data_IF_753259130075
#
_entry.id   IF_753259130075
#
_cell.length_a   1.000
_cell.length_b   1.000
_cell.length_c   1.000
_cell.angle_alpha   90.00
_cell.angle_beta   90.00
_cell.angle_gamma   90.00
#
_symmetry.space_group_name_H-M   'P 1'
#
loop_
_entity.id
_entity.type
_entity.pdbx_description
1 polymer ?
#
# COMPACT_ATOMS: atom_id res chain seq x y z
N UNK A 1 5.40 -13.25 -20.41
CA UNK A 1 5.73 -13.72 -21.77
C UNK A 1 6.25 -12.31 -22.61
N UNK A 2 7.23 -12.32 -23.57
CA UNK A 2 7.58 -11.72 -24.06
C UNK A 2 6.52 -11.28 -25.33
N UNK A 3 6.11 -9.70 -25.23
CA UNK A 3 5.26 -9.26 -26.12
C UNK A 3 5.98 -9.34 -27.42
N UNK A 4 4.70 -10.33 -28.26
CA UNK A 4 5.00 -10.74 -29.14
C UNK A 4 4.19 -10.19 -30.38
N UNK A 5 4.26 -9.88 -31.78
CA UNK A 5 3.57 -9.68 -32.97
C UNK A 5 1.91 -9.53 -32.35
N UNK A 6 1.66 -10.90 -31.81
CA UNK A 6 0.04 -11.10 -31.87
C UNK A 6 -0.58 -9.96 -30.71
N UNK A 7 0.41 -9.97 -29.70
CA UNK A 7 -0.32 -9.18 -28.28
C UNK A 7 0.09 -7.22 -28.62
N UNK A 8 1.00 -7.49 -29.36
CA UNK A 8 1.25 -5.67 -29.97
C UNK A 8 0.43 -5.45 -31.37
N UNK A 9 -0.13 -6.16 -31.76
CA UNK A 9 -1.22 -6.06 -33.21
C UNK A 9 -2.33 -5.15 -33.56
N UNK A 10 -2.66 -5.02 -32.04
CA UNK A 10 -4.12 -3.95 -32.11
C UNK A 10 -3.68 -2.70 -31.81
N UNK A 11 -2.17 -2.57 -31.37
CA UNK A 11 -1.13 -1.05 -31.47
C UNK A 11 -0.95 -1.12 -33.05
N UNK A 12 -0.43 -2.23 -33.49
CA UNK A 12 0.75 -2.28 -34.92
C UNK A 12 -0.47 -1.87 -36.05
N UNK A 13 -1.76 -2.12 -36.11
CA UNK A 13 -3.16 -1.99 -36.73
C UNK A 13 -3.61 -0.99 -36.77
N UNK A 14 -3.34 0.69 -37.77
CA UNK A 14 -3.93 1.58 -37.68
C UNK A 14 -4.02 2.24 -36.69
N UNK A 15 -3.93 3.65 -38.08
CA UNK A 15 -3.96 5.41 -36.99
C UNK A 15 -4.88 5.35 -35.33
N UNK A 16 -4.29 4.75 -34.24
CA UNK A 16 -4.62 4.87 -32.75
C UNK A 16 -3.49 6.37 -32.29
N UNK A 17 -3.88 7.48 -32.50
CA UNK A 17 -2.93 8.30 -32.19
C UNK A 17 -3.55 8.27 -30.72
N UNK A 18 -3.95 8.20 -30.12
CA UNK A 18 -4.39 8.16 -28.59
C UNK A 18 -4.12 6.84 -28.18
N UNK A 19 -3.42 6.28 -27.41
CA UNK A 19 -3.24 5.21 -26.29
C UNK A 19 -4.72 5.56 -25.13
N UNK A 20 -5.44 4.52 -25.30
CA UNK A 20 -6.58 5.11 -24.58
C UNK A 20 -6.34 3.83 -22.83
N UNK A 21 -5.88 4.28 -21.68
CA UNK A 21 -5.22 3.44 -20.70
C UNK A 21 -7.03 2.99 -19.81
N UNK A 22 -7.46 1.91 -19.66
CA UNK A 22 -8.97 1.87 -19.32
C UNK A 22 -8.88 1.22 -17.84
N UNK A 23 -7.26 0.90 -17.72
CA UNK A 23 -6.79 0.60 -16.14
C UNK A 23 -6.98 1.67 -15.16
N UNK A 24 -7.46 1.45 -13.98
CA UNK A 24 -7.26 2.57 -12.70
C UNK A 24 -5.94 2.67 -12.50
N UNK A 25 -5.68 3.74 -12.53
CA UNK A 25 -4.09 4.49 -11.96
C UNK A 25 -4.24 5.28 -11.07
N UNK A 26 -5.02 5.17 -10.19
CA UNK A 26 -5.07 6.21 -8.90
C UNK A 26 -3.55 5.66 -8.06
N UNK A 27 -2.63 6.72 -7.56
CA UNK A 27 -1.76 6.47 -6.89
C UNK A 27 -2.00 7.62 -6.00
N UNK A 28 -2.98 7.68 -5.27
CA UNK A 28 -3.14 8.51 -3.96
C UNK A 28 -2.55 8.87 -2.89
N UNK A 29 -1.92 7.86 -2.43
CA UNK A 29 -1.51 7.80 -0.82
C UNK A 29 0.16 8.00 -1.42
N UNK A 30 1.03 7.79 -2.31
CA UNK A 30 2.26 8.54 -3.04
C UNK A 30 2.22 9.96 -2.96
N UNK A 31 1.20 10.51 -3.43
CA UNK A 31 1.14 12.07 -3.81
C UNK A 31 0.49 13.00 -2.39
N UNK A 32 0.21 12.45 -1.52
CA UNK A 32 0.04 13.04 -0.25
C UNK A 32 1.45 12.71 1.23
N UNK A 33 2.01 12.09 0.63
CA UNK A 33 3.08 11.36 1.59
C UNK A 33 3.88 12.51 1.46
N UNK A 34 4.84 13.16 1.98
CA UNK A 34 6.32 13.83 1.50
C UNK A 34 7.33 12.53 1.26
N UNK A 35 7.57 12.96 -0.12
CA UNK A 35 9.05 12.12 -0.71
C UNK A 35 10.26 13.03 -0.48
N UNK A 36 11.34 11.82 0.22
CA UNK A 36 12.65 12.62 0.78
C UNK A 36 13.55 11.69 -0.29
N UNK A 37 14.19 12.36 -0.69
CA UNK A 37 15.32 11.74 -1.29
C UNK A 37 16.79 11.80 -0.90
N UNK A 38 16.78 12.69 -0.01
CA UNK A 38 18.45 13.07 0.71
C UNK A 38 18.92 12.35 2.16
N UNK A 39 17.62 11.76 2.33
CA UNK A 39 18.14 10.89 3.76
C UNK A 39 18.00 9.68 4.11
N UNK A 40 18.53 8.87 2.54
CA UNK A 40 19.80 7.75 2.79
C UNK A 40 20.96 7.63 3.18
N UNK A 41 21.21 7.10 3.99
CA UNK A 41 23.03 7.15 3.64
C UNK A 41 23.18 5.56 3.57
N UNK A 42 23.96 5.51 2.40
CA UNK A 42 24.02 4.26 2.14
C UNK A 42 22.34 2.94 1.50
N UNK A 43 22.17 2.05 2.41
CA UNK A 43 20.67 1.20 2.03
C UNK A 43 19.57 1.76 3.26
N UNK A 44 20.12 2.59 4.23
CA UNK A 44 19.52 2.66 5.30
C UNK A 44 18.83 4.20 5.92
N UNK A 45 17.97 4.90 6.04
CA UNK A 45 17.24 6.23 6.23
C UNK A 45 17.62 5.99 8.35
N UNK A 46 17.70 7.13 8.92
CA UNK A 46 17.62 6.72 10.15
C UNK A 46 16.63 8.31 11.01
N UNK A 47 16.05 7.50 11.44
CA UNK A 47 14.71 8.84 12.65
C UNK A 47 15.32 8.39 13.72
N UNK A 48 15.47 9.88 14.34
CA UNK A 48 15.57 9.83 16.25
C UNK A 48 14.26 9.89 16.38
N UNK A 49 13.45 9.20 17.58
CA UNK A 49 12.24 9.17 17.90
C UNK A 49 12.28 9.14 19.47
N UNK A 50 11.42 10.50 20.01
CA UNK A 50 10.97 10.62 21.22
C UNK A 50 10.16 9.82 21.47
N UNK A 51 10.83 8.55 22.95
CA UNK A 51 9.57 7.61 23.17
C UNK A 51 9.29 8.04 24.27
N UNK A 52 9.75 9.00 25.78
CA UNK A 52 9.97 9.21 26.72
C UNK A 52 9.69 10.02 27.45
N UNK A 53 9.43 10.39 28.60
CA UNK A 53 9.12 11.75 29.16
C UNK A 53 11.00 11.80 30.66
N UNK A 54 11.30 12.73 30.40
CA UNK A 54 12.43 12.48 31.97
C UNK A 54 11.37 12.91 32.81
N UNK A 55 11.40 11.75 34.27
CA UNK A 55 11.28 11.33 35.69
C UNK A 55 11.84 13.00 36.19
N UNK A 56 12.71 13.65 35.73
CA UNK A 56 13.19 14.24 37.22
C UNK A 56 12.59 16.10 36.93
N UNK A 57 11.00 15.66 36.87
CA UNK A 57 10.33 17.20 36.74
C UNK A 57 9.22 17.41 37.82
N UNK A 58 8.87 18.18 38.78
CA UNK A 58 8.28 17.70 39.81
C UNK A 58 8.48 19.00 40.72
N UNK A 59 7.07 19.69 41.75
CA UNK A 59 7.18 20.27 42.16
C UNK A 59 7.66 19.67 43.53
N UNK A 60 8.24 20.65 44.33
CA UNK A 60 8.90 20.58 45.55
C UNK A 60 8.20 22.72 46.99
N UNK A 61 8.55 21.28 48.18
CA UNK A 61 8.19 22.49 48.99
C UNK A 61 9.77 22.96 49.06
N UNK A 62 9.02 24.65 49.52
CA UNK A 62 10.37 25.25 49.80
C UNK A 62 11.77 24.34 50.65
N UNK A 63 12.48 24.72 50.66
CA UNK A 63 13.94 24.00 50.80
C UNK A 63 13.86 22.60 50.79
N UNK A 64 12.51 22.02 49.93
CA UNK A 64 13.07 20.64 49.73
C UNK A 64 14.03 19.95 48.53
N UNK A 65 14.13 18.55 48.58
CA UNK A 65 15.04 18.02 48.01
C UNK A 65 14.47 18.34 46.33
N UNK A 66 14.94 18.37 45.56
CA UNK A 66 15.29 18.81 44.05
C UNK A 66 14.83 17.25 43.53
N UNK A 67 14.08 17.05 42.49
CA UNK A 67 13.66 16.15 41.51
C UNK A 67 15.04 15.40 41.03
N UNK A 68 15.14 14.24 41.48
CA UNK A 68 16.41 13.52 40.87
C UNK A 68 16.63 13.71 39.35
N UNK A 69 17.47 13.63 38.79
CA UNK A 69 18.27 13.99 37.40
C UNK A 69 17.79 12.67 36.52
N UNK A 70 16.79 12.33 35.86
CA UNK A 70 16.48 11.92 34.77
C UNK A 70 16.51 12.37 33.62
N UNK A 71 17.01 11.07 32.34
CA UNK A 71 16.96 11.62 31.16
C UNK A 71 15.70 10.95 30.26
N UNK A 72 15.35 12.01 29.36
CA UNK A 72 14.63 11.70 28.04
C UNK A 72 15.11 10.41 27.43
N UNK A 73 13.82 9.51 27.03
CA UNK A 73 14.22 8.20 26.08
C UNK A 73 14.00 8.75 24.76
N UNK A 74 15.35 8.07 23.99
CA UNK A 74 15.06 8.39 22.58
C UNK A 74 15.03 6.73 22.01
N UNK A 75 14.77 6.61 20.77
CA UNK A 75 15.12 5.74 19.88
C UNK A 75 15.72 5.96 18.72
N UNK A 76 16.61 5.15 17.71
CA UNK A 76 17.00 5.34 16.56
C UNK A 76 16.15 4.32 15.66
N UNK A 77 15.62 4.97 14.73
CA UNK A 77 14.35 4.13 13.93
C UNK A 77 15.56 3.70 12.33
N UNK A 78 15.96 2.99 12.08
CA UNK A 78 16.30 2.51 10.96
C UNK A 78 15.34 2.14 9.81
N UNK A 79 14.80 2.59 8.49
CA UNK A 79 13.76 2.21 7.87
C UNK A 79 15.24 1.85 6.61
N UNK A 80 15.15 0.23 5.78
CA UNK A 80 15.56 -0.21 4.95
C UNK A 80 15.32 0.08 3.72
N UNK A 81 15.48 0.38 2.59
CA UNK A 81 15.47 1.06 1.15
C UNK A 81 14.45 -0.36 0.44
N UNK A 82 13.67 -0.54 0.39
CA UNK A 82 12.96 -1.82 -0.60
C UNK A 82 13.35 -1.39 -2.39
N UNK A 83 13.51 -2.56 -2.95
CA UNK A 83 13.53 -2.72 -4.19
C UNK A 83 12.63 -3.13 -4.97
N UNK A 84 11.92 -2.05 -6.04
CA UNK A 84 10.66 -2.32 -6.90
C UNK A 84 11.15 -2.20 -7.97
N UNK A 85 11.27 -3.33 -9.11
CA UNK A 85 11.32 -3.89 -9.94
C UNK A 85 10.21 -3.86 -11.37
N UNK A 86 10.50 -3.46 -12.36
CA UNK A 86 9.37 -4.01 -13.86
C UNK A 86 10.36 -4.12 -14.94
N UNK A 87 10.03 -5.12 -15.07
CA UNK A 87 10.58 -6.00 -16.87
C UNK A 87 9.85 -5.61 -17.70
N UNK A 88 10.19 -5.59 -19.35
CA UNK A 88 9.44 -5.09 -20.33
C UNK A 88 10.88 -6.34 -21.30
N UNK A 89 9.91 -7.21 -22.33
CA UNK A 89 10.38 -7.54 -23.12
C UNK A 89 10.05 -7.46 -24.82
N UNK A 90 10.75 -6.87 -25.29
CA UNK A 90 10.15 -6.94 -26.86
C UNK A 90 11.26 -8.19 -27.80
N UNK A 91 10.16 -8.50 -28.90
CA UNK A 91 10.88 -9.99 -29.40
C UNK A 91 12.08 -8.93 -30.84
N UNK A 92 12.95 -9.28 -31.18
CA UNK A 92 13.48 -8.69 -32.39
C UNK A 92 12.69 -8.61 -33.63
N UNK A 93 11.92 -9.55 -33.97
CA UNK A 93 11.25 -9.47 -35.32
C UNK A 93 9.89 -8.78 -34.72
N UNK A 94 9.35 -8.24 -33.93
CA UNK A 94 8.65 -7.63 -33.46
C UNK A 94 9.21 -6.08 -33.70
N UNK A 95 10.52 -5.67 -33.57
CA UNK A 95 11.65 -4.64 -33.49
C UNK A 95 11.58 -3.90 -34.99
N UNK A 96 12.14 -5.43 -35.43
CA UNK A 96 12.31 -5.48 -37.46
C UNK A 96 11.39 -4.86 -38.14
N UNK A 97 10.40 -5.46 -37.81
CA UNK A 97 8.84 -5.03 -38.62
C UNK A 97 8.72 -3.60 -38.28
N UNK A 98 8.45 -3.34 -37.29
CA UNK A 98 8.19 -2.21 -37.19
C UNK A 98 9.38 -0.95 -37.55
N UNK A 99 10.41 -1.32 -38.03
CA UNK A 99 11.49 -0.41 -38.64
C UNK A 99 11.11 -0.18 -39.83
N UNK A 100 10.25 -0.67 -40.66
CA UNK A 100 9.65 -0.62 -42.29
C UNK A 100 8.54 0.87 -41.85
N UNK A 101 7.96 0.45 -40.54
CA UNK A 101 7.00 2.42 -40.29
C UNK A 101 7.87 2.76 -38.99
N UNK A 102 8.44 3.78 -38.90
CA UNK A 102 9.08 4.29 -37.93
C UNK A 102 8.23 4.93 -36.82
N UNK A 103 7.11 5.06 -37.47
CA UNK A 103 6.21 5.55 -36.06
C UNK A 103 5.54 4.74 -35.30
N UNK A 104 5.03 3.57 -36.03
CA UNK A 104 4.63 2.51 -35.26
C UNK A 104 5.09 1.64 -34.06
N UNK A 105 6.68 2.02 -34.64
CA UNK A 105 7.50 1.31 -33.46
C UNK A 105 8.30 2.11 -32.20
N UNK A 106 7.81 3.55 -32.63
CA UNK A 106 8.25 4.15 -31.49
C UNK A 106 7.16 4.21 -30.02
N UNK A 107 5.81 4.25 -31.04
CA UNK A 107 4.59 4.46 -30.70
C UNK A 107 4.15 2.75 -29.34
N UNK A 108 4.72 2.01 -29.95
CA UNK A 108 4.66 0.65 -29.61
C UNK A 108 5.53 0.58 -28.76
N UNK A 109 6.68 1.09 -28.26
CA UNK A 109 7.77 1.19 -27.19
C UNK A 109 7.21 2.20 -26.14
N UNK A 110 7.05 2.92 -26.38
CA UNK A 110 6.42 4.18 -25.19
C UNK A 110 5.36 3.60 -24.78
N UNK A 111 4.33 3.29 -25.42
CA UNK A 111 3.37 2.24 -24.94
C UNK A 111 3.73 1.12 -23.86
N UNK A 112 4.03 0.44 -24.20
CA UNK A 112 4.89 -0.71 -22.95
C UNK A 112 5.74 -0.19 -22.28
N UNK A 113 6.61 1.06 -22.26
CA UNK A 113 7.15 1.63 -21.31
C UNK A 113 6.63 2.23 -20.48
N UNK A 114 5.29 3.19 -20.82
CA UNK A 114 4.52 3.54 -19.95
C UNK A 114 3.56 2.61 -19.20
N UNK A 115 3.07 1.84 -19.85
CA UNK A 115 2.47 0.60 -20.06
C UNK A 115 3.16 -0.06 -17.94
N UNK A 116 4.14 -0.44 -18.43
CA UNK A 116 4.88 -0.87 -17.04
C UNK A 116 5.47 -0.20 -15.71
N UNK A 117 5.18 1.35 -16.40
CA UNK A 117 5.47 2.40 -14.99
C UNK A 117 4.32 2.44 -14.48
N UNK A 118 2.84 2.74 -15.28
CA UNK A 118 1.78 2.53 -14.77
C UNK A 118 1.29 1.11 -13.54
N UNK A 119 1.66 0.22 -14.07
CA UNK A 119 1.73 -1.27 -13.58
C UNK A 119 2.70 -1.37 -12.15
N UNK A 120 3.89 -0.59 -12.47
CA UNK A 120 4.81 -0.93 -11.23
C UNK A 120 4.07 0.35 -10.25
N UNK A 121 3.30 1.77 -10.29
CA UNK A 121 3.20 2.39 -9.48
C UNK A 121 1.69 1.55 -8.98
N UNK A 122 1.06 1.20 -9.29
CA UNK A 122 -0.30 0.41 -9.07
C UNK A 122 0.18 -0.54 -8.11
N UNK A 123 1.44 -1.55 -8.55
CA UNK A 123 1.73 -2.24 -7.58
C UNK A 123 2.20 -1.79 -6.11
N UNK A 124 2.90 -0.43 -6.29
CA UNK A 124 3.53 0.32 -5.08
C UNK A 124 2.18 0.53 -4.48
N UNK A 125 1.12 1.35 -4.83
CA UNK A 125 -0.52 1.24 -4.13
C UNK A 125 -0.58 0.61 -3.53
N UNK A 126 -0.65 -0.59 -3.69
CA UNK A 126 -0.99 -1.77 -3.35
C UNK A 126 -0.40 -1.78 -1.99
N UNK A 127 0.94 -2.08 -2.37
CA UNK A 127 2.09 -2.62 -0.61
C UNK A 127 1.48 -2.08 0.09
N UNK A 128 1.66 -0.25 -0.02
CA UNK A 128 1.32 0.52 0.86
C UNK A 128 0.07 1.03 1.69
N UNK A 129 -0.87 -0.29 0.79
CA UNK A 129 -2.26 -0.58 1.88
C UNK A 129 -1.92 -2.26 3.05
N UNK A 130 -1.09 -2.37 2.08
CA UNK A 130 -1.13 -4.15 2.72
C UNK A 130 -0.18 -4.32 3.83
N UNK A 131 0.17 -5.51 4.11
CA UNK A 131 0.77 -5.52 5.67
C UNK A 131 2.22 -5.99 5.55
N UNK A 132 3.05 -5.76 4.41
CA UNK A 132 4.31 -5.84 4.60
C UNK A 132 4.74 -7.20 4.19
N UNK A 133 3.73 -8.25 3.96
CA UNK A 133 4.34 -9.41 3.89
C UNK A 133 4.08 -9.81 2.21
N UNK A 134 3.41 -9.50 1.38
CA UNK A 134 3.23 -9.58 0.01
C UNK A 134 1.83 -10.39 -0.04
N UNK A 135 0.62 -10.35 1.14
CA UNK A 135 -0.20 -11.47 1.40
C UNK A 135 -1.18 -9.89 0.52
N UNK A 136 -2.22 -11.06 -0.49
CA UNK A 136 -3.26 -10.21 -1.20
C UNK A 136 -4.14 -10.52 -1.00
N UNK A 137 -4.71 -11.58 0.08
CA UNK A 137 -5.53 -12.84 0.11
C UNK A 137 -5.28 -13.66 0.62
N UNK A 138 -6.39 -13.89 1.81
CA UNK A 138 -6.46 -15.57 2.30
C UNK A 138 -7.61 -16.03 1.53
N UNK A 139 -7.05 -17.91 1.80
CA UNK A 139 -7.69 -18.56 1.02
C UNK A 139 -8.96 -19.26 2.51
N UNK A 140 -9.96 -19.53 1.74
CA UNK A 140 -10.63 -20.16 2.15
C UNK A 140 -10.32 -22.14 2.11
N UNK A 141 -11.08 -22.69 2.68
CA UNK A 141 -10.73 -24.34 2.05
C UNK A 141 -11.53 -24.76 1.11
N UNK A 142 -10.00 -25.28 0.00
CA UNK A 142 -10.26 -26.32 -1.44
C UNK A 142 -10.12 -27.06 -1.35
N UNK A 143 -10.67 -27.90 -1.69
CA UNK A 143 -10.47 -29.68 -1.72
C UNK A 143 -9.78 -30.14 -3.28
N UNK A 144 -8.53 -30.17 -3.70
CA UNK A 144 -8.44 -30.59 -4.84
C UNK A 144 -8.58 -29.96 -6.05
N UNK A 145 -8.45 -28.79 -6.22
CA UNK A 145 -9.64 -28.02 -7.30
C UNK A 145 -8.71 -27.17 -7.67
N UNK A 146 -8.84 -26.21 -9.22
CA UNK A 146 -8.15 -25.14 -9.70
C UNK A 146 -8.65 -23.97 -9.76
N UNK A 147 -9.92 -24.16 -8.86
CA UNK A 147 -10.95 -23.34 -8.47
C UNK A 147 -10.91 -22.96 -6.83
N UNK A 148 -9.95 -22.04 -6.77
CA UNK A 148 -9.39 -21.94 -5.18
C UNK A 148 -10.87 -20.80 -4.54
N UNK A 149 -10.96 -21.47 -3.64
CA UNK A 149 -12.00 -20.29 -2.39
C UNK A 149 -11.53 -19.87 -1.53
N UNK A 150 -11.60 -18.30 -1.66
CA UNK A 150 -10.98 -16.96 -0.84
C UNK A 150 -11.84 -17.02 0.29
N UNK A 151 -11.19 -16.57 1.16
CA UNK A 151 -12.13 -15.98 2.94
C UNK A 151 -13.30 -15.41 2.38
N UNK A 152 -14.08 -15.84 3.07
CA UNK A 152 -15.43 -14.44 3.37
C UNK A 152 -15.34 -13.37 3.52
N UNK A 153 -13.77 -13.16 4.36
CA UNK A 153 -13.74 -12.04 4.77
C UNK A 153 -12.37 -10.61 3.53
N UNK A 154 -12.69 -11.99 2.61
CA UNK A 154 -11.66 -11.25 1.15
C UNK A 154 -12.63 -9.95 0.97
N UNK A 155 -12.36 -8.75 0.45
CA UNK A 155 -12.72 -7.61 0.50
C UNK A 155 -12.64 -7.31 -1.21
N UNK A 156 -12.79 -6.28 -1.53
CA UNK A 156 -13.50 -5.94 -3.26
C UNK A 156 -12.05 -5.30 -3.68
N UNK A 157 -11.18 -4.86 -2.36
CA UNK A 157 -10.40 -4.43 -3.42
C UNK A 157 -8.86 -5.39 -3.16
N UNK A 158 -8.85 -6.82 -2.63
CA UNK A 158 -8.18 -7.74 -3.01
C UNK A 158 -8.52 -8.58 -4.31
N UNK A 159 -10.03 -8.81 -4.26
CA UNK A 159 -10.76 -9.39 -5.10
C UNK A 159 -10.03 -8.46 -6.64
N UNK A 160 -10.19 -7.13 -6.76
CA UNK A 160 -10.04 -6.39 -7.96
C UNK A 160 -8.30 -6.53 -8.52
N UNK A 161 -7.52 -6.33 -7.50
CA UNK A 161 -6.48 -6.71 -7.69
C UNK A 161 -5.79 -7.90 -8.31
N UNK A 162 -6.26 -9.01 -7.55
CA UNK A 162 -6.73 -10.67 -8.27
C UNK A 162 -6.79 -10.27 -9.78
N UNK A 163 -8.06 -9.53 -10.31
CA UNK A 163 -8.78 -9.50 -11.37
C UNK A 163 -8.03 -8.32 -12.65
N UNK A 164 -7.97 -7.55 -12.46
CA UNK A 164 -7.46 -6.32 -13.10
C UNK A 164 -5.80 -6.74 -13.61
N UNK A 165 -5.11 -7.51 -12.55
CA UNK A 165 -3.65 -7.92 -13.07
C UNK A 165 -3.94 -9.03 -13.93
N UNK A 166 -4.83 -9.25 -15.26
CA UNK A 166 -5.49 -10.60 -16.00
C UNK A 166 -4.03 -11.17 -16.89
N UNK A 167 -4.04 -12.46 -15.32
CA UNK A 167 -2.74 -13.21 -15.84
C UNK A 167 -1.71 -12.91 -14.99
N UNK A 168 -2.35 -12.12 -14.00
CA UNK A 168 -1.41 -12.55 -12.80
C UNK A 168 -0.59 -13.70 -11.85
N UNK A 169 0.41 -13.62 -12.11
CA UNK A 169 1.28 -15.03 -11.56
C UNK A 169 1.19 -14.69 -10.12
N UNK A 170 0.51 -15.97 -8.97
CA UNK A 170 0.56 -15.72 -7.64
C UNK A 170 1.43 -17.11 -7.08
N UNK A 171 1.48 -17.02 -5.88
CA UNK A 171 2.23 -18.08 -4.92
C UNK A 171 0.96 -18.29 -3.93
N UNK A 172 0.75 -19.62 -3.50
CA UNK A 172 -0.02 -20.13 -2.74
C UNK A 172 0.80 -20.76 -1.66
N UNK A 173 0.74 -20.07 -0.50
CA UNK A 173 1.14 -21.24 0.92
C UNK A 173 0.63 -20.53 2.19
N UNK A 174 1.52 -20.67 3.35
CA UNK A 174 1.74 -19.80 4.24
C UNK A 174 2.45 -18.26 4.70
N UNK A 175 2.43 -17.85 5.08
CA UNK A 175 3.18 -16.45 5.59
C UNK A 175 4.59 -17.06 6.19
N UNK A 176 4.72 -17.69 6.50
CA UNK A 176 6.74 -18.12 6.37
C UNK A 176 6.66 -19.06 5.45
N UNK A 177 5.79 -19.98 4.69
CA UNK A 177 6.35 -20.32 3.52
C UNK A 177 5.79 -20.31 2.37
N UNK A 178 5.22 -19.30 1.42
CA UNK A 178 4.69 -18.30 0.46
C UNK A 178 4.49 -19.45 -0.61
N UNK A 179 4.91 -20.80 -1.20
CA UNK A 179 5.30 -21.88 -1.98
C UNK A 179 4.91 -22.48 -1.74
N UNK A 180 4.13 -23.35 -0.21
CA UNK A 180 3.58 -24.31 -0.10
C UNK A 180 2.91 -25.17 -0.53
N UNK A 181 1.68 -24.27 -0.93
CA UNK A 181 0.83 -24.57 -1.97
C UNK A 181 1.23 -25.41 -3.47
N UNK A 182 1.46 -24.04 -3.81
CA UNK A 182 1.58 -23.84 -5.14
C UNK A 182 2.61 -22.88 -5.74
N UNK A 183 3.44 -22.51 -6.28
CA UNK A 183 4.24 -21.61 -6.63
C UNK A 183 3.89 -21.32 -8.22
N UNK A 184 4.17 -20.03 -8.64
CA UNK A 184 4.08 -19.24 -10.15
C UNK A 184 2.81 -19.60 -10.87
N UNK A 185 1.24 -19.50 -10.15
CA UNK A 185 0.38 -19.91 -10.65
C UNK A 185 -0.34 -18.90 -11.27
N UNK A 186 -0.64 -18.88 -12.63
CA UNK A 186 -0.97 -17.91 -13.39
C UNK A 186 -2.86 -17.67 -13.39
N UNK A 187 -3.31 -16.32 -12.73
CA UNK A 187 -4.60 -15.97 -12.18
C UNK A 187 -5.55 -16.06 -13.99
N UNK A 188 -6.50 -17.26 -13.84
CA UNK A 188 -7.28 -16.95 -15.28
C UNK A 188 -8.42 -16.46 -15.18
N UNK A 189 -9.21 -16.33 -13.85
CA UNK A 189 -10.35 -15.43 -13.65
C UNK A 189 -10.84 -15.67 -12.33
N UNK A 190 -11.49 -14.75 -11.77
CA UNK A 190 -11.96 -14.19 -10.64
C UNK A 190 -13.33 -14.29 -11.07
N UNK A 191 -14.26 -14.81 -9.55
CA UNK A 191 -15.49 -14.31 -8.82
C UNK A 191 -15.56 -13.83 -7.90
N UNK A 192 -16.20 -12.02 -7.99
CA UNK A 192 -16.38 -11.41 -7.10
C UNK A 192 -17.24 -12.04 -5.94
N UNK A 193 -18.85 -12.46 -6.54
CA UNK A 193 -20.06 -12.89 -6.19
C UNK A 193 -19.46 -14.15 -5.43
N UNK A 194 -19.31 -15.01 -6.06
CA UNK A 194 -18.15 -16.55 -4.79
C UNK A 194 -17.02 -16.41 -3.85
N UNK A 195 -16.28 -15.23 -4.58
CA UNK A 195 -14.68 -15.02 -4.01
C UNK A 195 -14.16 -16.26 -4.21
N UNK A 196 -13.73 -16.23 -5.44
CA UNK A 196 -13.59 -17.63 -6.08
C UNK A 196 -12.27 -16.97 -6.79
N UNK A 197 -11.52 -17.48 -7.04
CA UNK A 197 -10.20 -17.43 -8.14
C UNK A 197 -9.84 -18.95 -8.86
N UNK A 198 -9.84 -18.74 -10.22
CA UNK A 198 -9.52 -19.63 -11.11
C UNK A 198 -7.78 -19.66 -11.34
N UNK A 199 -6.80 -20.68 -10.95
CA UNK A 199 -5.53 -20.86 -11.70
C UNK A 199 -5.09 -21.85 -12.06
N UNK A 200 -4.46 -21.11 -13.36
CA UNK A 200 -3.37 -22.06 -14.68
C UNK A 200 -2.80 -23.69 -13.39
N UNK A 201 -2.76 -24.58 -14.23
CA UNK A 201 -1.77 -25.87 -13.92
C UNK A 201 -2.20 -26.73 -12.97
N UNK A 202 -2.08 -27.71 -12.40
CA UNK A 202 -2.50 -29.17 -11.29
C UNK A 202 -3.60 -28.08 -10.00
N UNK A 203 -4.42 -29.08 -9.57
CA UNK A 203 -5.41 -28.54 -8.63
C UNK A 203 -4.51 -28.43 -7.40
N UNK A 204 -5.03 -27.76 -6.35
CA UNK A 204 -4.65 -27.66 -5.01
C UNK A 204 -5.24 -28.01 -4.21
N UNK A 205 -5.08 -27.39 -2.57
CA UNK A 205 -5.86 -27.97 -1.58
C UNK A 205 -5.56 -26.91 -0.62
N UNK A 206 -6.53 -25.87 -0.58
CA UNK A 206 -6.35 -24.84 0.27
C UNK A 206 -7.38 -24.99 2.16
N UNK A 207 -6.40 -24.27 2.90
CA UNK A 207 -7.13 -24.19 4.04
C UNK A 207 -6.97 -22.50 4.44
N UNK A 208 -7.79 -21.91 5.47
CA UNK A 208 -7.44 -20.59 6.07
C UNK A 208 -6.48 -20.46 6.44
N UNK A 209 -5.49 -21.07 6.58
CA UNK A 209 -3.58 -20.95 6.95
C UNK A 209 -3.39 -20.41 5.84
N UNK A 210 -3.76 -20.69 4.32
CA UNK A 210 -3.06 -20.25 3.56
C UNK A 210 -3.02 -18.75 2.91
N UNK A 211 -2.44 -18.11 2.17
CA UNK A 211 -2.69 -16.57 1.74
C UNK A 211 -2.26 -17.25 0.26
N UNK A 212 -2.90 -16.21 -0.42
CA UNK A 212 -2.12 -15.77 -1.78
C UNK A 212 -1.46 -14.56 -1.74
N UNK A 213 -0.01 -14.68 -2.80
CA UNK A 213 0.97 -13.47 -3.12
C UNK A 213 1.32 -13.70 -4.37
N UNK A 214 1.72 -12.43 -4.34
CA UNK A 214 2.64 -12.06 -6.04
C UNK A 214 3.26 -12.89 -5.14
N UNK A 215 3.70 -13.01 -7.01
CA UNK A 215 4.87 -14.77 -7.35
C UNK A 215 6.43 -13.52 -6.76
N UNK A 216 7.25 -13.90 -5.70
CA UNK A 216 8.28 -13.65 -5.28
C UNK A 216 8.51 -12.84 -4.60
N UNK A 217 7.00 -11.89 -3.90
CA UNK A 217 7.03 -11.04 -2.98
C UNK A 217 6.63 -11.72 -1.60
N UNK A 218 5.86 -12.88 -1.43
CA UNK A 218 5.58 -13.18 -0.16
C UNK A 218 6.65 -13.55 0.81
N UNK A 219 6.79 -13.42 2.18
CA UNK A 219 7.23 -13.94 2.83
C UNK A 219 8.04 -13.88 4.19
N UNK A 220 8.26 -12.79 4.50
CA UNK A 220 9.23 -12.77 5.50
C UNK A 220 8.01 -12.89 7.21
N UNK A 221 8.63 -13.65 8.04
CA UNK A 221 7.62 -13.95 9.34
C UNK A 221 7.49 -12.51 10.57
N UNK A 222 8.42 -11.87 9.95
CA UNK A 222 9.08 -10.58 10.73
C UNK A 222 8.93 -8.98 9.88
N UNK A 223 7.68 -9.25 9.26
CA UNK A 223 7.08 -7.87 8.71
C UNK A 223 7.46 -6.52 9.84
N UNK A 224 8.66 -6.17 9.97
CA UNK A 224 8.49 -5.18 10.87
C UNK A 224 9.56 -3.81 10.47
N UNK A 225 9.48 -3.62 8.98
CA UNK A 225 9.86 -2.88 8.26
C UNK A 225 11.64 -2.52 8.99
N UNK A 226 12.46 -3.46 9.56
CA UNK A 226 13.87 -3.18 10.17
C UNK A 226 14.71 -3.68 9.16
N UNK A 227 15.86 -3.66 9.38
CA UNK A 227 16.94 -4.46 8.46
C UNK A 227 17.17 -5.55 8.88
N UNK A 228 17.07 -6.72 7.81
CA UNK A 228 17.41 -7.94 7.78
C UNK A 228 16.31 -8.99 7.97
N UNK A 229 15.06 -7.94 8.21
CA UNK A 229 13.67 -8.93 8.91
C UNK A 229 13.13 -9.60 7.43
N UNK A 230 13.82 -9.48 6.40
CA UNK A 230 13.72 -10.66 5.28
C UNK A 230 12.31 -9.72 4.15
N UNK A 231 11.56 -8.49 4.73
CA UNK A 231 10.48 -8.07 4.05
C UNK A 231 10.81 -7.62 2.70
N UNK A 232 10.45 -8.33 1.99
CA UNK A 232 10.80 -7.68 0.35
C UNK A 232 10.35 -6.74 -0.25
N UNK A 233 8.53 -6.47 0.19
CA UNK A 233 7.56 -5.74 0.05
C UNK A 233 7.84 -4.18 1.15
N UNK A 234 7.46 -2.71 0.51
CA UNK A 234 7.66 -1.95 1.17
C UNK A 234 6.31 -2.01 2.29
N UNK A 235 6.67 -1.41 3.26
CA UNK A 235 6.17 -0.80 4.72
C UNK A 235 4.77 -0.65 4.34
N UNK A 236 3.68 -1.10 4.55
CA UNK A 236 2.74 -0.73 4.41
C UNK A 236 1.78 -0.43 5.37
N UNK A 237 0.09 0.22 5.26
CA UNK A 237 -0.16 1.09 6.28
C UNK A 237 -1.07 0.47 7.10
N UNK A 238 -1.17 -1.23 6.80
CA UNK A 238 -1.95 -2.19 7.80
C UNK A 238 -0.74 -2.21 9.06
N UNK A 239 0.22 -2.50 8.72
CA UNK A 239 2.01 -2.78 9.52
C UNK A 239 1.77 -1.48 10.66
N UNK A 240 2.15 -0.29 9.88
CA UNK A 240 1.93 1.12 10.67
C UNK A 240 0.85 1.33 11.45
N UNK A 241 -0.57 1.85 10.96
CA UNK A 241 -1.66 1.22 11.68
C UNK A 241 -1.99 0.01 12.77
N UNK A 242 -1.43 -0.31 13.54
CA UNK A 242 -1.52 -1.09 14.18
C UNK A 242 -1.20 -0.96 15.57
N UNK A 243 -1.63 -1.71 16.55
CA UNK A 243 -1.37 -1.39 17.98
C UNK A 243 -0.38 -2.82 18.88
N UNK A 244 -0.24 -3.79 17.49
CA UNK A 244 0.58 -4.78 18.14
C UNK A 244 1.60 -5.21 17.61
N UNK A 245 1.82 -4.82 16.21
CA UNK A 245 3.00 -5.29 15.42
C UNK A 245 4.08 -4.65 15.55
N UNK A 246 5.38 -4.93 15.48
CA UNK A 246 6.26 -4.57 15.66
C UNK A 246 7.18 -3.64 14.70
N UNK A 247 7.36 -2.24 14.43
CA UNK A 247 7.46 -1.60 13.35
C UNK A 247 8.79 -0.69 13.50
N UNK A 248 9.92 -0.83 12.86
CA UNK A 248 10.98 -0.12 12.71
C UNK A 248 11.84 -0.42 13.88
N UNK A 249 11.48 -1.49 14.21
CA UNK A 249 12.39 -2.55 15.53
C UNK A 249 12.13 -2.44 17.30
N UNK A 250 10.90 -1.27 16.80
CA UNK A 250 10.09 -0.74 18.46
C UNK A 250 8.81 -1.82 18.18
N UNK A 251 8.85 -2.23 19.50
CA UNK A 251 8.06 -3.35 19.45
C UNK A 251 6.76 -2.64 20.93
N UNK A 252 5.83 -2.28 20.34
CA UNK A 252 5.11 -1.53 20.99
C UNK A 252 4.19 -2.21 22.08
N UNK A 253 4.32 -3.40 22.60
CA UNK A 253 3.95 -3.78 23.77
C UNK A 253 5.35 -3.75 25.06
N UNK A 254 6.36 -2.76 24.89
CA UNK A 254 7.78 -2.31 25.10
C UNK A 254 7.64 -1.01 25.46
N UNK A 255 6.83 -0.23 24.33
CA UNK A 255 6.77 1.01 23.71
C UNK A 255 5.36 1.49 24.26
N UNK A 256 4.33 1.77 24.98
CA UNK A 256 3.26 2.03 24.79
C UNK A 256 2.98 3.48 23.73
N UNK A 257 3.80 4.05 23.83
CA UNK A 257 3.24 5.16 23.09
C UNK A 257 3.68 5.39 21.57
N UNK A 258 4.44 3.85 21.24
CA UNK A 258 4.13 3.71 19.95
C UNK A 258 3.02 2.66 19.48
N UNK A 259 2.22 2.92 19.80
CA UNK A 259 0.96 2.38 19.47
C UNK A 259 -0.02 3.13 18.19
N UNK A 260 -0.67 2.56 17.30
CA UNK A 260 -1.54 2.76 16.81
C UNK A 260 -2.73 3.10 17.56
N UNK A 261 -3.87 3.88 17.25
CA UNK A 261 -5.44 3.41 17.72
C UNK A 261 -5.81 2.47 16.81
N UNK A 262 -6.24 0.99 17.35
CA UNK A 262 -7.23 0.27 16.80
C UNK A 262 -8.33 0.25 17.19
N UNK A 263 -9.31 0.97 16.69
CA UNK A 263 -10.87 0.55 16.97
C UNK A 263 -11.84 -0.77 16.14
N UNK A 264 -11.47 -1.78 16.85
CA UNK A 264 -11.95 -2.97 16.11
C UNK A 264 -13.29 -3.68 17.29
N UNK A 265 -13.90 -4.36 16.40
CA UNK A 265 -15.27 -5.04 17.29
C UNK A 265 -15.58 -6.13 17.17
N UNK A 266 -14.27 -6.96 17.11
CA UNK A 266 -13.89 -8.50 17.78
C UNK A 266 -14.38 -8.82 16.17
N UNK A 267 -14.23 -8.82 14.85
CA UNK A 267 -14.48 -9.11 13.65
C UNK A 267 -15.91 -9.38 13.40
N UNK A 268 -16.58 -8.48 13.83
CA UNK A 268 -18.28 -8.81 13.79
C UNK A 268 -17.88 -7.17 13.28
N UNK A 269 -18.99 -7.09 12.19
CA UNK A 269 -19.43 -5.95 11.18
C UNK A 269 -20.20 -4.99 11.75
N UNK A 270 -20.17 -3.42 12.05
CA UNK A 270 -20.93 -2.94 12.22
C UNK A 270 -21.03 -1.00 11.21
N UNK A 271 -22.32 -0.63 11.71
CA UNK A 271 -22.92 0.67 11.12
C UNK A 271 -21.69 1.37 11.79
N UNK A 272 -21.18 2.17 10.69
CA UNK A 272 -20.63 3.98 10.22
C UNK A 272 -21.45 4.63 11.46
N UNK A 273 -20.82 5.22 12.28
CA UNK A 273 -21.67 6.23 13.02
C UNK A 273 -20.63 7.79 12.95
N UNK A 274 -21.28 8.96 13.24
CA UNK A 274 -20.25 9.77 13.64
C UNK A 274 -19.77 10.08 15.03
N UNK A 275 -20.19 8.95 15.77
CA UNK A 275 -19.49 8.78 17.60
C UNK A 275 -18.23 8.28 16.66
N UNK A 276 -18.50 7.24 16.54
CA UNK A 276 -17.52 6.26 16.10
C UNK A 276 -15.97 6.70 15.77
N UNK A 277 -16.84 7.97 14.35
CA UNK A 277 -15.26 8.36 13.34
C UNK A 277 -14.73 9.86 14.54
N UNK A 278 -15.41 10.38 14.77
CA UNK A 278 -15.42 11.71 16.05
C UNK A 278 -14.59 11.04 16.75
N UNK A 279 -14.97 10.22 17.86
CA UNK A 279 -14.44 9.32 18.70
C UNK A 279 -12.86 8.62 18.67
N UNK A 280 -12.91 8.11 17.43
CA UNK A 280 -11.39 7.28 16.99
C UNK A 280 -10.94 8.56 16.62
N UNK A 281 -10.99 10.28 16.28
CA UNK A 281 -10.27 11.11 15.75
C UNK A 281 -9.96 11.86 17.19
N UNK A 282 -10.33 12.03 17.92
CA UNK A 282 -10.26 12.46 19.07
C UNK A 282 -9.40 11.55 20.14
N UNK A 283 -9.50 10.42 20.27
CA UNK A 283 -8.59 9.49 20.76
C UNK A 283 -7.18 9.21 20.40
N UNK A 284 -7.46 9.38 18.58
CA UNK A 284 -5.78 10.11 18.23
C UNK A 284 -5.04 11.11 18.47
N UNK A 285 -5.78 12.00 18.45
CA UNK A 285 -5.45 13.54 19.05
C UNK A 285 -4.95 13.72 20.65
N UNK A 286 -5.28 12.75 21.46
CA UNK A 286 -5.29 12.71 22.57
C UNK A 286 -4.09 11.75 23.39
N UNK A 287 -3.70 11.02 22.17
CA UNK A 287 -2.72 10.28 21.83
C UNK A 287 -1.23 10.86 21.63
N UNK A 288 -1.54 11.68 20.86
CA UNK A 288 -0.39 12.54 19.80
C UNK A 288 -0.08 13.85 20.01
N UNK A 289 -1.09 14.25 20.60
CA UNK A 289 -1.34 15.80 20.41
C UNK A 289 -1.70 16.72 18.59
N UNK A 290 -1.77 15.79 18.11
CA UNK A 290 -1.68 16.15 16.98
C UNK A 290 -3.16 15.27 16.17
N UNK A 291 -4.20 16.58 15.19
CA UNK A 291 -5.25 16.08 14.35
C UNK A 291 -4.59 14.92 12.93
N UNK A 292 -5.71 13.69 12.73
CA UNK A 292 -5.64 13.58 11.65
C UNK A 292 -5.99 14.49 10.53
N UNK A 293 -6.05 14.39 9.04
CA UNK A 293 -5.53 15.63 8.16
C UNK A 293 -6.49 14.48 6.82
N UNK A 294 -6.33 13.43 6.87
CA UNK A 294 -6.95 12.58 5.78
C UNK A 294 -7.59 11.44 6.79
N UNK A 295 -8.88 10.72 5.88
CA UNK A 295 -9.56 10.04 6.27
C UNK A 295 -9.57 9.07 4.94
N UNK A 296 -8.77 7.66 4.91
CA UNK A 296 -8.98 6.72 3.75
C UNK A 296 -9.90 5.71 4.07
N UNK A 297 -10.82 5.12 2.74
CA UNK A 297 -11.17 3.79 2.85
C UNK A 297 -11.78 3.18 1.71
N UNK A 298 -12.17 2.09 1.45
CA UNK A 298 -12.32 1.36 0.54
C UNK A 298 -13.86 1.91 0.13
N UNK A 299 -14.43 1.76 -1.24
CA UNK A 299 -15.70 2.29 -1.90
C UNK A 299 -16.64 2.02 -0.69
N UNK A 300 -16.98 0.73 -0.71
CA UNK A 300 -18.27 0.32 0.12
C UNK A 300 -18.18 1.28 1.25
N UNK A 301 -17.54 1.15 2.73
CA UNK A 301 -16.73 2.13 3.56
C UNK A 301 -17.14 3.71 3.01
N UNK A 302 -17.06 4.14 2.01
CA UNK A 302 -16.93 5.73 1.51
C UNK A 302 -18.38 6.12 1.23
N UNK A 303 -19.25 5.13 0.80
CA UNK A 303 -20.63 5.33 0.32
C UNK A 303 -21.37 4.84 1.60
N UNK A 304 -20.72 4.28 2.66
CA UNK A 304 -21.31 4.40 4.12
C UNK A 304 -21.73 5.68 4.76
N UNK A 305 -20.14 5.82 4.88
CA UNK A 305 -19.84 7.49 5.47
C UNK A 305 -20.49 8.57 4.44
N UNK A 306 -20.63 8.41 3.26
CA UNK A 306 -21.47 9.27 2.44
C UNK A 306 -22.98 9.71 2.62
N UNK A 307 -23.41 8.17 2.70
CA UNK A 307 -24.85 7.99 3.14
C UNK A 307 -25.34 9.09 4.63
N UNK A 308 -24.45 8.07 5.30
CA UNK A 308 -24.05 8.98 7.10
C UNK A 308 -24.36 10.60 6.97
N UNK A 309 -23.49 11.32 6.25
CA UNK A 309 -23.40 12.35 6.28
C UNK A 309 -24.76 12.98 5.42
N UNK A 310 -25.36 12.63 4.45
CA UNK A 310 -26.28 12.92 3.31
C UNK A 310 -27.97 12.88 4.50
N UNK A 311 -27.75 11.89 5.30
CA UNK A 311 -28.77 11.40 6.40
C UNK A 311 -28.85 12.55 7.51
N UNK A 312 -27.79 13.40 7.89
CA UNK A 312 -27.38 14.02 8.72
C UNK A 312 -27.58 15.60 8.29
N UNK A 313 -27.86 15.61 6.86
CA UNK A 313 -28.61 17.51 6.01
C UNK A 313 -27.31 18.12 6.36
N UNK A 314 -25.99 17.22 6.12
CA UNK A 314 -24.78 18.43 6.09
C UNK A 314 -23.99 18.74 4.57
N UNK A 315 -24.30 19.96 4.71
CA UNK A 315 -23.42 20.24 3.36
C UNK A 315 -21.87 19.75 2.85
N UNK A 316 -21.88 18.71 1.84
CA UNK A 316 -20.51 18.43 1.78
C UNK A 316 -20.13 19.32 0.61
N UNK A 317 -19.21 20.05 1.39
CA UNK A 317 -18.39 20.77 0.50
C UNK A 317 -16.87 19.70 -0.38
N UNK A 318 -16.36 19.75 -1.21
CA UNK A 318 -15.30 19.10 -1.72
C UNK A 318 -13.91 19.71 -1.43
N UNK A 319 -12.82 19.75 -1.84
CA UNK A 319 -11.69 19.60 -1.43
C UNK A 319 -10.91 18.94 -2.04
N UNK A 320 -10.27 20.20 -3.04
CA UNK A 320 -9.10 19.39 -3.64
C UNK A 320 -7.57 18.48 -2.74
N UNK A 321 -7.31 18.00 -2.77
CA UNK A 321 -5.77 16.77 -2.58
C UNK A 321 -4.87 17.36 -2.73
N UNK A 322 -3.58 17.34 -2.77
CA UNK A 322 -2.53 17.20 -3.64
C UNK A 322 -2.33 16.29 -4.51
N UNK A 323 -2.28 16.35 -5.87
CA UNK A 323 -2.09 15.41 -7.10
C UNK A 323 -3.21 15.48 -7.81
N UNK A 324 -4.28 16.48 -7.69
CA UNK A 324 -5.64 17.25 -8.60
C UNK A 324 -6.79 15.92 -7.65
N UNK A 325 -6.40 15.68 -6.79
CA UNK A 325 -7.72 14.35 -6.11
C UNK A 325 -8.59 15.48 -5.61
N UNK A 326 -10.02 14.89 -5.57
CA UNK A 326 -10.66 15.58 -4.45
C UNK A 326 -11.92 14.61 -3.64
N UNK A 327 -11.31 15.27 -2.49
CA UNK A 327 -12.27 14.71 -1.15
C UNK A 327 -13.55 15.23 -0.70
N UNK A 328 -14.20 14.75 0.36
CA UNK A 328 -14.89 15.24 0.90
C UNK A 328 -14.25 15.85 1.99
N UNK A 329 -14.64 17.43 2.64
CA UNK A 329 -14.20 17.63 3.97
C UNK A 329 -15.69 16.89 5.41
N UNK A 330 -14.96 16.36 6.18
CA UNK A 330 -15.48 15.68 7.09
C UNK A 330 -14.70 16.76 8.81
N UNK A 331 -16.03 17.39 8.78
CA UNK A 331 -15.88 18.78 9.96
C UNK A 331 -15.96 17.53 11.15
N UNK A 332 -14.97 17.43 11.47
CA UNK A 332 -14.94 16.74 13.32
C UNK A 332 -15.11 18.00 14.63
N UNK A 333 -16.41 17.93 15.56
CA UNK A 333 -16.50 18.49 16.06
C UNK A 333 -15.40 19.55 16.42
N UNK A 334 -15.40 20.97 16.55
CA UNK A 334 -13.73 21.59 17.00
C UNK A 334 -13.14 21.08 18.10
N UNK A 335 -11.65 20.67 18.14
CA UNK A 335 -11.76 19.90 19.00
C UNK A 335 -10.31 21.14 19.40
N UNK A 336 -10.52 22.46 19.69
CA UNK A 336 -9.13 23.25 20.13
C UNK A 336 -8.21 23.01 20.53
N UNK A 337 -7.03 22.03 19.33
CA UNK A 337 -5.77 21.92 19.41
C UNK A 337 -5.03 22.71 19.05
N UNK A 338 -3.71 22.93 19.45
CA UNK A 338 -3.03 23.86 19.40
C UNK A 338 -2.69 24.10 17.75
N UNK A 339 -2.73 24.83 16.86
CA UNK A 339 -2.38 24.58 15.05
C UNK A 339 -3.91 24.28 14.50
N UNK A 340 -4.56 25.33 14.12
CA UNK A 340 -5.39 24.92 13.15
C UNK A 340 -4.60 23.78 11.52
N UNK A 341 -4.72 22.55 12.04
CA UNK A 341 -4.74 21.49 11.12
C UNK A 341 -5.72 21.57 9.50
N UNK A 342 -6.22 22.29 9.70
CA UNK A 342 -7.58 22.21 8.30
C UNK A 342 -8.71 21.43 8.82
N UNK A 343 -9.87 21.38 7.40
CA UNK A 343 -10.45 20.26 7.52
C UNK A 343 -10.04 18.73 7.55
N UNK A 344 -10.54 17.53 8.25
CA UNK A 344 -10.17 16.21 7.95
C UNK A 344 -10.76 15.95 6.53
N UNK A 345 -9.97 15.25 5.49
CA UNK A 345 -10.70 15.13 4.33
C UNK A 345 -10.79 13.70 3.98
N UNK A 346 -11.78 13.28 3.85
CA UNK A 346 -12.20 11.73 3.23
C UNK A 346 -11.94 11.47 1.95
N UNK A 347 -11.18 10.17 1.89
CA UNK A 347 -10.86 9.97 0.72
C UNK A 347 -11.12 8.57 -0.06
N UNK A 348 -11.93 7.98 -1.00
CA UNK A 348 -11.86 6.70 -1.26
C UNK A 348 -10.66 6.35 -2.26
N UNK A 349 -9.64 5.64 -1.16
CA UNK A 349 -8.72 4.96 -2.07
C UNK A 349 -9.14 2.96 -2.74
N UNK A 350 -9.01 2.85 -3.87
CA UNK A 350 -9.46 1.04 -4.07
C UNK A 350 -8.50 0.15 -3.92
N UNK A 351 -7.75 0.93 -3.04
CA UNK A 351 -6.65 -0.71 -2.46
C UNK A 351 -6.41 -0.45 -1.04
N UNK A 352 -7.16 0.21 -0.66
CA UNK A 352 -7.48 0.93 0.79
C UNK A 352 -8.16 -1.25 1.23
N UNK A 353 -8.11 -1.52 2.41
CA UNK A 353 -8.43 -2.83 2.85
C UNK A 353 -10.32 -2.33 3.19
N UNK A 354 -10.45 -3.77 2.52
CA UNK A 354 -12.19 -3.26 2.79
C UNK A 354 -12.58 -3.17 4.69
N UNK A 355 -14.15 -3.12 4.96
CA UNK A 355 -14.55 -2.95 6.07
C UNK A 355 -13.59 -2.34 7.23
N UNK A 356 -12.68 -1.25 6.55
CA UNK A 356 -11.94 -0.57 7.98
C UNK A 356 -11.80 0.84 6.56
N UNK A 357 -11.79 1.84 8.12
CA UNK A 357 -11.58 3.34 7.67
C UNK A 357 -10.10 3.83 8.40
N UNK A 358 -9.61 4.50 7.47
CA UNK A 358 -7.98 4.91 7.92
C UNK A 358 -7.79 6.30 8.13
N UNK A 359 -7.46 6.61 9.75
CA UNK A 359 -7.25 8.36 9.97
C UNK A 359 -5.81 8.26 9.94
N UNK A 360 -5.53 9.31 9.02
CA UNK A 360 -4.16 8.75 8.76
C UNK A 360 -3.43 10.66 9.03
N UNK A 361 -2.07 11.14 9.51
CA UNK A 361 -1.67 12.18 9.25
C UNK A 361 -0.33 12.43 8.61
N UNK A 362 -0.61 12.77 7.31
CA UNK A 362 0.51 12.45 6.43
C UNK A 362 1.48 13.25 6.77
N UNK A 363 2.25 14.61 7.59
CA UNK A 363 2.98 14.92 7.84
C UNK A 363 4.09 13.79 9.00
N UNK A 364 3.37 12.69 9.27
CA UNK A 364 3.94 11.87 10.20
C UNK A 364 4.44 10.83 9.64
N UNK A 365 3.78 10.67 8.22
CA UNK A 365 5.23 9.69 7.34
C UNK A 365 5.52 10.64 6.29
N UNK A 366 6.85 9.47 5.77
CA UNK A 366 7.67 10.19 5.00
C UNK A 366 8.24 8.55 3.78
N UNK A 367 8.12 9.18 2.81
CA UNK A 367 8.57 8.32 1.70
C UNK A 367 10.15 8.35 1.54
N UNK A 368 10.66 7.40 1.77
CA UNK A 368 11.78 7.67 1.10
C UNK A 368 12.38 7.21 0.03
N UNK A 369 13.19 7.57 -0.31
CA UNK A 369 13.42 7.13 -2.46
C UNK A 369 15.19 7.33 -2.05
N UNK A 370 15.41 6.60 -2.79
CA UNK A 370 16.73 6.83 -3.62
C UNK A 370 16.94 7.28 -4.62
N UNK A 371 17.55 8.36 -5.16
CA UNK A 371 17.49 8.60 -6.39
C UNK A 371 16.37 9.85 -7.07
N UNK A 372 15.91 9.56 -8.05
CA UNK A 372 15.15 10.27 -9.03
C UNK A 372 13.67 9.64 -9.01
N UNK A 373 13.66 8.75 -8.68
CA UNK A 373 12.19 7.73 -8.29
C UNK A 373 12.28 6.98 -9.58
N UNK A 374 11.20 6.59 -10.44
CA UNK A 374 11.21 5.47 -11.48
C UNK A 374 11.85 5.91 -12.61
N UNK A 375 13.37 4.79 -12.92
CA UNK A 375 13.99 5.14 -13.64
C UNK A 375 14.08 3.76 -14.35
N UNK A 376 14.55 3.91 -16.12
CA UNK A 376 15.43 2.76 -16.40
C UNK A 376 16.40 2.64 -16.00
N UNK A 377 16.94 0.73 -16.52
CA UNK A 377 18.48 0.60 -15.77
C UNK A 377 18.97 0.76 -17.52
N UNK A 378 20.16 2.06 -17.18
CA UNK A 378 20.66 2.19 -18.48
C UNK A 378 22.48 2.32 -17.82
N UNK A 379 22.70 1.34 -17.23
CA UNK A 379 23.88 1.13 -16.83
C UNK A 379 24.95 0.68 -18.12
N UNK A 380 24.84 0.50 -18.78
CA UNK A 380 25.46 -0.39 -20.24
C UNK A 380 25.41 0.80 -21.58
N UNK A 381 25.10 2.03 -21.08
CA UNK A 381 24.93 3.08 -21.66
C UNK A 381 23.61 2.81 -23.03
N UNK A 382 22.68 1.89 -23.01
CA UNK A 382 21.52 1.77 -23.27
C UNK A 382 20.60 1.37 -22.65
N UNK A 383 18.95 1.81 -22.98
CA UNK A 383 18.28 1.31 -21.90
C UNK A 383 17.40 0.04 -21.90
N UNK A 384 17.65 -0.27 -23.37
CA UNK A 384 17.28 -1.78 -24.25
C UNK A 384 18.50 -2.91 -24.01
N UNK A 385 18.84 -3.61 -23.46
CA UNK A 385 19.84 -4.72 -23.42
C UNK A 385 19.34 -5.67 -24.77
N UNK A 386 19.88 -6.27 -25.19
CA UNK A 386 19.98 -7.59 -25.46
C UNK A 386 19.95 -9.04 -24.57
N UNK A 387 19.17 -9.67 -24.67
CA UNK A 387 18.96 -10.90 -24.12
C UNK A 387 19.95 -12.21 -25.04
N UNK A 388 21.58 -12.47 -23.71
CA UNK A 388 22.11 -13.24 -24.86
C UNK A 388 21.65 -14.75 -25.36
N UNK A 389 20.61 -15.50 -24.93
CA UNK A 389 19.64 -16.77 -25.30
C UNK A 389 18.65 -16.49 -25.98
N UNK A 390 18.46 -14.88 -26.68
CA UNK A 390 17.24 -14.91 -26.87
C UNK A 390 17.30 -13.73 -28.10
N UNK A 391 16.17 -13.73 -29.29
CA UNK A 391 16.38 -12.77 -30.41
C UNK A 391 15.57 -11.87 -29.59
N UNK A 392 15.09 -11.06 -28.79
CA UNK A 392 15.12 -9.97 -27.93
C UNK A 392 15.49 -9.21 -27.18
N UNK A 393 15.32 -8.23 -26.83
CA UNK A 393 15.13 -6.97 -26.03
C UNK A 393 14.70 -6.45 -24.77
N UNK A 394 15.27 -6.51 -23.71
CA UNK A 394 14.69 -6.06 -22.44
C UNK A 394 14.66 -4.88 -21.84
N UNK A 395 14.25 -4.51 -21.43
CA UNK A 395 14.70 -3.20 -20.03
C UNK A 395 13.82 -3.09 -18.83
N UNK A 396 14.26 -2.68 -18.06
CA UNK A 396 14.10 -3.18 -16.75
C UNK A 396 13.68 -1.71 -16.20
N UNK A 397 12.88 -1.86 -15.47
CA UNK A 397 12.51 -0.08 -14.77
C UNK A 397 12.42 -0.87 -13.35
N UNK A 398 13.31 0.51 -12.44
CA UNK A 398 13.30 0.51 -11.02
C UNK A 398 12.83 1.56 -10.46
N UNK A 399 12.84 1.48 -9.15
CA UNK A 399 12.95 2.71 -7.80
C UNK A 399 13.38 2.11 -6.48
N UNK A 400 13.81 2.35 -5.84
CA UNK A 400 14.42 2.15 -4.27
C UNK A 400 13.48 3.15 -3.44
N UNK A 401 12.71 2.69 -2.62
CA UNK A 401 11.98 3.31 -1.82
C UNK A 401 11.61 2.91 -0.60
N UNK A 402 10.82 3.46 0.81
CA UNK A 402 10.57 2.80 1.71
C UNK A 402 9.38 3.93 2.49
N UNK A 403 8.30 3.32 2.89
CA UNK A 403 7.44 4.07 3.70
C UNK A 403 7.63 3.78 4.61
N UNK A 404 8.29 5.10 5.82
CA UNK A 404 8.96 5.52 7.25
C UNK A 404 7.36 6.41 7.68
N UNK A 405 7.43 5.65 8.71
CA UNK A 405 6.38 6.30 10.04
C UNK A 405 7.20 7.10 10.87
N UNK A 406 7.09 8.47 11.20
CA UNK A 406 8.10 9.05 12.39
C UNK A 406 7.29 9.52 13.63
N UNK A 407 5.78 9.31 13.88
CA UNK A 407 5.14 9.30 14.75
C UNK A 407 3.67 8.40 14.80
N UNK A 408 3.87 7.10 14.82
CA UNK A 408 2.93 6.56 15.08
C UNK A 408 1.61 6.11 15.47
N UNK A 409 1.50 7.04 16.85
CA UNK A 409 0.29 7.60 17.64
C UNK A 409 -1.20 8.47 17.11
N UNK A 410 -0.47 8.96 16.23
CA UNK A 410 -1.35 9.83 14.93
C UNK A 410 -2.28 9.23 14.65
N UNK A 411 -1.70 7.59 13.97
CA UNK A 411 -2.81 7.11 13.34
C UNK A 411 -4.34 6.31 14.04
N UNK A 412 -5.04 6.13 13.04
CA UNK A 412 -5.85 5.13 13.50
C UNK A 412 -6.43 4.27 12.67
N UNK A 413 -6.82 3.60 12.92
CA UNK A 413 -7.91 2.18 12.19
C UNK A 413 -9.34 2.31 12.77
N UNK A 414 -10.56 2.42 11.76
CA UNK A 414 -11.62 1.74 12.50
C UNK A 414 -11.87 0.07 11.59
N UNK A 415 -11.44 -0.78 12.53
CA UNK A 415 -12.40 -2.32 11.78
C UNK A 415 -13.55 -2.46 11.85
N UNK A 416 -13.84 -3.68 11.50
CA UNK A 416 -15.36 -4.33 10.96
C UNK A 416 -16.47 -3.40 11.26
N UNK A 417 -16.26 -2.24 9.70
CA UNK A 417 -17.40 -1.57 9.49
C UNK A 417 -18.25 -2.79 8.11
N UNK A 418 -19.56 -2.53 7.98
CA UNK A 418 -20.30 -2.41 7.11
C UNK A 418 -20.20 -1.68 5.98
N UNK A 419 -20.05 -2.83 5.05
CA UNK A 419 -19.72 -1.74 3.14
C UNK A 419 -21.05 -1.55 2.76
N UNK A 420 -21.41 -0.55 2.11
CA UNK A 420 -22.78 -0.82 1.07
C UNK A 420 -21.89 -1.69 0.02
N UNK A 421 -23.00 -2.41 -0.14
CA UNK A 421 -22.90 -3.06 -1.44
C UNK A 421 -22.89 -2.56 -2.80
N UNK A 422 -21.86 -2.38 -3.99
CA UNK A 422 -21.84 -1.72 -4.78
C UNK A 422 -22.24 -2.51 -6.25
#
# INVERSE_FOLDING_TARGET
>A
MPASLSTVDAILKDDYKDYIDQLNNALFLTSQVETRKDTVVGRIARHAIHLGRSSGVGARAEGGTLPTAANQAYATVPVPVRYVYGRIQLSGPTIRQATTDRGAFIDALDAEMQGIRNDAMKDVNRQLWGQSNGVIAQCGTTTTSTTVVLASSTGSAALRQLYNDGGMVVDIGTVAAPTTVASARTVTSVDNSAKTMVISGATVSTTSSHFVFRTGAGGASNNSGAPGDGQIELTGMQTIVSDSAVLHTINPSSQPNWKAYVNSNSGTNRSVSETLITGSIMKGLTNSGKKVNLLVSAEGVHMSVANLLLSLKRNMEQTELKGGYAGIQYFAPSVSGKGDEGPTVLYCDFDCPSNSLYGVHTDSLVLHQVGEGWQFMDMDGAVMNRKPDLDAYEATLFSYMELACKQRNTHFVIKDLTEVSI
#
